data_IF_290911937721
#
_entry.id   IF_290911937721
#
_cell.length_a   1.000
_cell.length_b   1.000
_cell.length_c   1.000
_cell.angle_alpha   90.00
_cell.angle_beta   90.00
_cell.angle_gamma   90.00
#
_symmetry.space_group_name_H-M   'P 1'
#
loop_
_entity.id
_entity.type
_entity.pdbx_description
1 polymer ?
#
# COMPACT_ATOMS: atom_id res chain seq x y z
N UNK A 1 2.72 32.36 -35.19
CA UNK A 1 1.52 31.89 -33.71
C UNK A 1 1.82 30.94 -33.08
N UNK A 2 2.04 30.71 -31.94
CA UNK A 2 2.33 29.31 -31.31
C UNK A 2 0.78 29.11 -30.90
N UNK A 3 0.66 27.50 -31.65
CA UNK A 3 -0.40 26.65 -31.23
C UNK A 3 -1.09 26.30 -29.94
N UNK A 4 -2.20 26.68 -29.44
CA UNK A 4 -2.36 26.22 -28.37
C UNK A 4 -3.11 24.87 -27.78
N UNK A 5 -1.79 24.13 -27.37
CA UNK A 5 -2.27 22.90 -27.38
C UNK A 5 -3.61 22.86 -26.49
N UNK A 6 -4.37 22.14 -26.66
CA UNK A 6 -5.58 21.90 -25.72
C UNK A 6 -5.16 21.14 -24.57
N UNK A 7 -5.76 21.81 -23.63
CA UNK A 7 -5.64 20.98 -22.23
C UNK A 7 -6.11 19.87 -21.97
N UNK A 8 -6.69 19.19 -23.04
CA UNK A 8 -7.95 17.91 -22.63
C UNK A 8 -7.38 17.02 -23.02
N UNK A 9 -6.22 17.07 -23.02
CA UNK A 9 -5.00 15.55 -22.92
C UNK A 9 -4.52 15.07 -21.82
N UNK A 10 -4.87 15.61 -20.57
CA UNK A 10 -4.38 15.23 -19.35
C UNK A 10 -5.77 14.93 -18.40
N UNK A 11 -5.43 13.92 -18.07
CA UNK A 11 -6.32 13.08 -17.19
C UNK A 11 -5.87 13.43 -15.74
N UNK A 12 -6.99 13.98 -15.16
CA UNK A 12 -6.30 14.55 -13.70
C UNK A 12 -6.69 13.11 -12.98
N UNK A 13 -5.52 12.58 -11.65
CA UNK A 13 -5.87 11.29 -11.08
C UNK A 13 -6.59 12.11 -10.06
N UNK A 14 -7.90 12.00 -9.65
CA UNK A 14 -8.39 12.34 -8.52
C UNK A 14 -7.77 11.24 -7.52
N UNK A 15 -6.98 12.06 -6.54
CA UNK A 15 -6.29 11.92 -5.23
C UNK A 15 -7.51 11.01 -4.33
N UNK A 16 -7.68 10.16 -3.76
CA UNK A 16 -8.15 9.70 -2.44
C UNK A 16 -7.41 10.51 -1.76
N UNK A 17 -8.52 11.76 -1.25
CA UNK A 17 -7.97 12.28 -0.09
C UNK A 17 -8.80 11.89 1.01
N UNK A 18 -8.52 11.13 2.08
CA UNK A 18 -9.00 11.31 3.21
C UNK A 18 -8.30 12.17 4.24
N UNK A 19 -9.62 13.28 4.31
CA UNK A 19 -9.35 14.11 5.23
C UNK A 19 -9.40 13.35 6.75
N UNK A 20 -7.72 13.60 6.97
CA UNK A 20 -7.85 13.70 8.43
C UNK A 20 -6.08 14.43 8.39
N UNK A 21 -7.23 15.74 9.49
CA UNK A 21 -6.60 16.57 9.79
C UNK A 21 -5.52 16.44 10.89
N UNK A 22 -4.37 16.49 10.24
CA UNK A 22 -3.06 16.58 11.50
C UNK A 22 -2.26 17.17 10.64
N UNK A 23 -1.44 18.40 11.47
CA UNK A 23 -0.70 19.22 10.56
C UNK A 23 1.16 18.52 10.47
N UNK A 24 1.11 17.27 9.71
CA UNK A 24 2.03 16.87 8.77
C UNK A 24 2.14 17.65 7.58
N UNK A 25 2.94 18.87 7.39
CA UNK A 25 3.48 19.29 6.24
C UNK A 25 4.07 18.18 5.21
N UNK A 26 3.02 17.28 4.51
CA UNK A 26 3.63 16.15 3.81
C UNK A 26 3.27 17.09 2.37
N UNK A 27 4.36 17.78 1.79
CA UNK A 27 4.23 18.30 0.64
C UNK A 27 3.75 17.09 -0.36
N UNK A 28 2.50 16.74 -0.45
CA UNK A 28 2.05 16.07 -1.69
C UNK A 28 2.09 16.76 -3.26
N UNK A 29 3.04 15.91 -3.72
CA UNK A 29 3.27 15.87 -5.42
C UNK A 29 2.14 15.32 -6.09
N UNK A 30 0.96 16.61 -7.01
CA UNK A 30 0.24 15.86 -8.20
C UNK A 30 1.32 15.87 -9.25
N UNK A 31 0.92 14.65 -9.72
CA UNK A 31 1.90 14.20 -10.97
C UNK A 31 0.31 14.10 -12.25
N UNK A 32 0.93 14.64 -13.46
CA UNK A 32 -0.19 15.03 -14.60
C UNK A 32 0.13 13.70 -14.97
N UNK A 33 -0.24 12.83 -15.09
CA UNK A 33 0.18 11.67 -16.32
C UNK A 33 -0.27 12.01 -18.00
N UNK A 34 0.69 11.34 -18.53
CA UNK A 34 0.28 11.63 -20.20
C UNK A 34 -1.10 10.45 -19.97
N UNK A 35 -1.43 10.68 -21.13
CA UNK A 35 -2.44 9.20 -21.34
C UNK A 35 -2.21 8.17 -21.81
N UNK A 36 -1.15 7.59 -22.29
CA UNK A 36 -0.60 6.28 -22.22
C UNK A 36 -0.27 6.17 -21.23
N UNK A 37 0.96 7.28 -20.37
CA UNK A 37 1.59 6.56 -18.43
C UNK A 37 -0.17 6.15 -17.88
N UNK A 38 -0.97 7.15 -18.30
CA UNK A 38 -2.27 6.51 -16.98
C UNK A 38 -2.85 5.36 -17.96
N UNK A 39 -2.95 4.98 -19.00
CA UNK A 39 -2.81 3.53 -19.61
C UNK A 39 -2.21 2.72 -18.79
N UNK A 40 -0.74 2.51 -19.09
CA UNK A 40 0.06 1.85 -18.39
C UNK A 40 -0.55 1.36 -17.01
N UNK A 41 -0.71 2.69 -16.24
CA UNK A 41 -0.78 2.68 -14.67
C UNK A 41 -2.64 1.69 -14.58
N UNK A 42 -3.46 1.70 -15.34
CA UNK A 42 -4.32 1.06 -15.36
C UNK A 42 -3.90 -0.36 -15.70
N UNK A 43 -3.60 -0.41 -16.78
CA UNK A 43 -3.04 -1.82 -16.43
C UNK A 43 -2.19 -2.43 -15.63
N UNK A 44 -0.97 -1.81 -15.07
CA UNK A 44 -0.29 -2.25 -13.71
C UNK A 44 -1.89 -2.88 -12.82
N UNK A 45 -2.43 -2.06 -12.39
CA UNK A 45 -3.07 -2.12 -11.33
C UNK A 45 -4.52 -3.25 -11.86
N UNK A 46 -4.40 -3.62 -12.82
CA UNK A 46 -5.48 -4.54 -13.24
C UNK A 46 -5.09 -5.67 -13.26
N UNK A 47 -3.67 -6.10 -13.19
CA UNK A 47 -2.95 -7.19 -13.06
C UNK A 47 -3.50 -8.20 -11.97
N UNK A 48 -3.57 -9.33 -12.45
CA UNK A 48 -3.88 -10.29 -10.95
C UNK A 48 -2.96 -10.87 -10.44
N UNK A 49 -2.99 -11.33 -9.03
CA UNK A 49 -2.26 -10.99 -8.33
C UNK A 49 -1.09 -12.35 -8.38
N UNK A 50 -0.12 -12.60 -8.29
CA UNK A 50 1.17 -14.01 -8.53
C UNK A 50 1.56 -13.84 -7.42
N UNK A 51 1.18 -15.42 -7.03
CA UNK A 51 1.97 -16.18 -6.13
C UNK A 51 3.44 -15.87 -6.08
N UNK A 52 4.30 -15.64 -5.25
CA UNK A 52 5.67 -16.02 -5.22
C UNK A 52 6.34 -16.95 -5.43
N UNK A 53 7.56 -17.20 -5.97
CA UNK A 53 7.92 -18.65 -6.42
C UNK A 53 8.37 -19.78 -5.10
N UNK A 54 7.95 -20.87 -5.19
CA UNK A 54 8.37 -21.72 -3.92
C UNK A 54 9.85 -21.28 -3.41
N UNK A 55 9.83 -21.96 -2.38
CA UNK A 55 11.23 -21.69 -1.48
C UNK A 55 11.94 -20.55 -1.60
N UNK A 56 11.12 -19.64 -1.82
CA UNK A 56 11.87 -17.84 -1.48
C UNK A 56 11.21 -17.57 -0.14
N UNK A 57 11.82 -16.24 0.15
CA UNK A 57 11.66 -14.98 1.69
C UNK A 57 9.99 -14.65 1.65
N UNK A 58 10.36 -14.44 0.23
CA UNK A 58 8.51 -14.02 0.12
C UNK A 58 7.35 -14.65 -0.15
N UNK A 59 8.03 -16.21 -0.42
CA UNK A 59 6.84 -16.83 0.00
C UNK A 59 6.30 -17.78 0.88
N UNK A 60 7.37 -17.60 2.42
CA UNK A 60 7.74 -17.65 3.32
C UNK A 60 6.47 -16.46 3.81
N UNK A 61 6.85 -15.25 3.51
CA UNK A 61 5.96 -14.06 4.03
C UNK A 61 4.63 -14.22 3.77
N UNK A 62 4.34 -14.44 2.50
CA UNK A 62 2.97 -14.77 2.11
C UNK A 62 2.25 -15.86 3.00
N UNK A 63 2.80 -17.02 3.93
CA UNK A 63 2.61 -17.71 4.11
C UNK A 63 2.02 -17.25 5.99
N UNK A 64 3.03 -16.02 6.72
CA UNK A 64 2.94 -14.73 7.39
C UNK A 64 1.82 -14.04 7.21
N UNK A 65 1.89 -13.80 6.11
CA UNK A 65 0.45 -12.48 5.64
C UNK A 65 -0.48 -13.38 5.48
N UNK A 66 -0.98 -14.71 5.11
CA UNK A 66 -2.20 -15.05 5.05
C UNK A 66 -2.54 -15.47 6.44
N UNK A 67 -1.94 -16.18 7.66
CA UNK A 67 -1.79 -16.30 8.84
C UNK A 67 -2.72 -15.32 9.76
N UNK A 68 -1.45 -13.98 9.46
CA UNK A 68 -1.89 -12.77 10.46
C UNK A 68 -2.35 -11.34 9.75
N UNK A 69 -2.68 -11.52 8.32
CA UNK A 69 -2.99 -10.03 7.86
C UNK A 69 -4.60 -10.14 7.03
N UNK A 70 -4.34 -11.24 6.41
CA UNK A 70 -5.61 -11.49 5.35
C UNK A 70 -7.05 -11.32 6.50
N UNK A 71 -7.00 -11.61 7.80
CA UNK A 71 -8.48 -11.18 8.55
C UNK A 71 -8.71 -9.54 8.33
N UNK A 72 -7.93 -8.74 7.88
CA UNK A 72 -8.24 -7.32 7.64
C UNK A 72 -8.06 -6.98 6.29
N UNK A 73 -6.78 -7.60 5.90
CA UNK A 73 -6.35 -6.91 4.62
C UNK A 73 -6.81 -7.87 4.02
N UNK A 74 -7.28 -7.12 2.31
CA UNK A 74 -7.06 -7.78 1.05
C UNK A 74 -6.00 -7.85 -0.13
N UNK A 75 -5.92 -9.10 -0.66
CA UNK A 75 -5.17 -8.98 -1.86
C UNK A 75 -5.95 -9.36 -3.31
N UNK A 76 -6.19 -8.91 -3.94
CA UNK A 76 -7.35 -9.23 -5.25
C UNK A 76 -6.66 -10.21 -5.84
N UNK A 77 -7.36 -11.22 -6.18
CA UNK A 77 -7.19 -12.77 -6.74
C UNK A 77 -6.03 -13.76 -5.97
N UNK A 78 -5.85 -12.84 -4.93
CA UNK A 78 -5.15 -14.22 -3.57
C UNK A 78 -6.16 -15.32 -3.82
N UNK A 79 -5.60 -16.97 -3.11
CA UNK A 79 -6.30 -18.20 -2.83
C UNK A 79 -5.70 -18.41 -1.87
N UNK A 80 -6.82 -19.10 -0.98
CA UNK A 80 -5.92 -20.65 -0.05
C UNK A 80 -5.06 -21.61 -0.56
N UNK A 81 -5.03 -22.62 -0.18
CA UNK A 81 -4.04 -23.70 -0.82
C UNK A 81 -5.10 -24.24 -1.14
N UNK A 82 -6.68 -24.52 -0.95
CA UNK A 82 -7.61 -25.05 -1.16
C UNK A 82 -8.44 -24.41 -2.83
N UNK A 83 -7.63 -23.58 -3.00
CA UNK A 83 -7.91 -22.38 -4.69
C UNK A 83 -9.07 -21.36 -4.01
N UNK A 84 -10.04 -21.57 -2.89
CA UNK A 84 -11.17 -20.56 -2.37
C UNK A 84 -9.97 -19.00 -2.86
N UNK A 85 -10.78 -18.18 -3.04
CA UNK A 85 -10.53 -16.55 -2.65
C UNK A 85 -10.13 -16.48 -1.27
N UNK A 86 -9.53 -15.63 -0.81
CA UNK A 86 -8.96 -14.69 -0.14
C UNK A 86 -9.77 -13.65 0.06
N UNK A 87 -11.41 -13.95 -0.10
CA UNK A 87 -12.22 -12.91 0.18
C UNK A 87 -12.89 -12.58 1.50
N UNK A 88 -12.92 -12.04 2.26
CA UNK A 88 -14.07 -12.02 3.47
C UNK A 88 -15.84 -12.96 2.88
N UNK A 89 -15.91 -14.39 3.17
CA UNK A 89 -17.46 -14.62 2.77
C UNK A 89 -17.78 -13.91 4.31
N UNK A 90 -18.98 -13.83 3.60
CA UNK A 90 -19.93 -13.12 4.93
C UNK A 90 -20.14 -13.83 6.44
N UNK A 91 -19.78 -14.97 6.11
CA UNK A 91 -20.45 -16.12 7.04
C UNK A 91 -19.24 -16.28 7.93
N UNK A 92 -17.58 -16.00 7.45
CA UNK A 92 -16.51 -16.13 8.08
C UNK A 92 -16.63 -14.61 9.06
N UNK A 93 -15.85 -14.86 10.44
CA UNK A 93 -15.83 -13.80 11.24
C UNK A 93 -14.19 -12.88 10.78
N UNK A 94 -14.28 -13.08 9.84
CA UNK A 94 -13.15 -12.44 9.14
C UNK A 94 -14.02 -10.79 8.60
N UNK A 95 -12.75 -9.79 9.10
CA UNK A 95 -13.26 -8.09 8.74
C UNK A 95 -12.02 -7.66 7.37
N UNK A 96 -12.02 -8.81 6.87
CA UNK A 96 -11.56 -8.14 5.03
C UNK A 96 -12.25 -7.01 4.84
N UNK A 97 -11.49 -6.07 4.60
CA UNK A 97 -12.17 -5.29 3.97
C UNK A 97 -12.70 -4.17 5.07
N UNK A 98 -12.35 -4.59 6.38
CA UNK A 98 -12.10 -3.65 7.35
C UNK A 98 -10.74 -2.75 7.27
N UNK A 99 -10.06 -2.73 6.63
CA UNK A 99 -8.58 -2.44 6.29
C UNK A 99 -7.68 -1.78 5.19
N UNK A 100 -6.98 -1.03 4.59
CA UNK A 100 -7.39 -1.02 3.27
C UNK A 100 -6.80 -2.20 2.46
N UNK A 101 -6.85 -2.23 1.02
CA UNK A 101 -6.89 -3.15 0.16
C UNK A 101 -5.29 -3.37 -0.36
N UNK A 102 -4.56 -4.00 -0.06
CA UNK A 102 -3.31 -4.65 -0.55
C UNK A 102 -2.68 -4.57 -1.76
N UNK A 103 -3.07 -4.85 -2.93
CA UNK A 103 -3.52 -5.04 -4.22
C UNK A 103 -2.40 -4.21 -4.71
N UNK A 104 -1.38 -4.00 -5.33
CA UNK A 104 0.03 -3.16 -5.53
C UNK A 104 0.22 -2.39 -4.54
N UNK A 105 0.40 -2.70 -3.35
CA UNK A 105 1.15 -1.82 -2.58
C UNK A 105 2.31 -0.92 -2.93
N UNK A 106 3.30 -1.30 -3.85
CA UNK A 106 4.23 -1.13 -3.86
C UNK A 106 4.48 -0.01 -5.22
N UNK A 107 2.97 -0.06 -5.59
CA UNK A 107 2.78 0.88 -6.91
C UNK A 107 2.38 2.55 -6.23
N UNK A 108 2.19 2.69 -4.97
CA UNK A 108 1.57 3.63 -4.02
C UNK A 108 3.03 4.45 -4.03
N UNK A 109 2.40 5.80 -3.61
CA UNK A 109 3.45 6.61 -3.07
C UNK A 109 3.60 6.53 -1.24
N UNK A 110 2.60 6.11 -0.47
CA UNK A 110 2.26 5.84 0.69
C UNK A 110 1.73 4.93 1.29
N UNK A 111 1.99 4.79 2.53
CA UNK A 111 1.46 3.84 3.10
C UNK A 111 0.62 4.36 4.62
N UNK A 112 -0.11 3.82 5.48
CA UNK A 112 -0.69 4.30 6.69
C UNK A 112 -1.34 5.47 6.73
N UNK A 113 -2.15 5.66 5.71
CA UNK A 113 -3.35 6.76 5.34
C UNK A 113 -2.31 7.77 4.97
N UNK A 114 -1.45 7.70 4.16
CA UNK A 114 -0.26 8.51 3.55
C UNK A 114 0.23 9.44 4.97
N UNK A 115 0.70 8.92 6.11
CA UNK A 115 1.61 8.78 7.23
C UNK A 115 3.28 8.75 6.14
N UNK A 116 3.03 7.75 5.79
CA UNK A 116 4.63 7.53 5.51
C UNK A 116 4.52 7.68 4.50
N UNK A 117 6.00 7.66 3.86
CA UNK A 117 6.66 7.52 2.20
C UNK A 117 7.12 6.00 2.41
N UNK A 118 6.83 5.44 0.97
CA UNK A 118 7.20 3.87 0.76
C UNK A 118 8.52 3.94 0.26
N UNK A 119 8.94 5.03 -0.47
CA UNK A 119 10.18 4.91 -0.51
C UNK A 119 11.15 5.86 -0.01
N UNK A 120 12.25 5.53 0.62
CA UNK A 120 12.86 6.38 1.28
C UNK A 120 13.41 7.80 0.20
N UNK A 121 14.44 8.40 1.38
CA UNK A 121 14.37 9.85 1.43
C UNK A 121 15.37 10.21 -0.27
N UNK A 122 16.58 9.42 -0.63
CA UNK A 122 17.07 9.75 -1.87
C UNK A 122 16.47 8.81 -2.81
N UNK A 123 15.97 7.70 -2.88
CA UNK A 123 15.25 7.54 -4.02
C UNK A 123 13.54 8.34 -4.58
N UNK A 124 13.11 8.87 -3.32
CA UNK A 124 12.31 9.40 -3.86
C UNK A 124 12.02 10.90 -4.32
N UNK A 125 13.57 11.49 -3.83
CA UNK A 125 14.45 12.72 -4.62
C UNK A 125 14.19 12.14 -5.98
N UNK A 126 15.05 11.25 -6.44
CA UNK A 126 15.50 10.86 -7.87
C UNK A 126 13.95 10.49 -8.72
N UNK A 127 13.11 10.20 -8.14
CA UNK A 127 11.46 9.89 -8.84
C UNK A 127 11.33 10.60 -9.04
N UNK A 128 10.96 11.81 -8.21
CA UNK A 128 10.18 13.06 -7.78
C UNK A 128 10.91 14.02 -8.86
N UNK A 129 12.19 14.07 -9.13
CA UNK A 129 12.73 14.95 -10.53
C UNK A 129 12.66 14.15 -11.64
N UNK A 130 11.86 13.34 -12.12
CA UNK A 130 11.39 12.73 -13.01
C UNK A 130 10.40 13.28 -13.55
N UNK A 131 10.52 13.90 -15.36
CA UNK A 131 9.75 14.17 -16.19
C UNK A 131 7.97 13.36 -15.86
N UNK A 132 7.02 14.03 -16.44
CA UNK A 132 5.84 13.92 -15.82
C UNK A 132 5.71 11.68 -17.02
N UNK A 133 6.24 12.16 -17.88
CA UNK A 133 6.36 10.88 -18.89
C UNK A 133 6.93 9.77 -18.38
N UNK A 134 8.19 9.65 -17.78
CA UNK A 134 8.51 8.57 -17.09
C UNK A 134 8.70 8.36 -15.76
N UNK A 135 7.82 9.55 -14.96
CA UNK A 135 7.14 9.23 -13.38
C UNK A 135 6.77 7.85 -13.24
N UNK A 136 5.91 7.28 -14.03
CA UNK A 136 5.36 6.19 -13.65
C UNK A 136 6.32 4.91 -13.76
N UNK A 137 6.97 4.71 -14.70
CA UNK A 137 8.03 3.95 -15.27
C UNK A 137 9.05 3.68 -13.98
N UNK A 138 9.62 5.03 -13.43
CA UNK A 138 10.83 4.81 -12.97
C UNK A 138 10.37 4.83 -11.27
N UNK A 139 8.99 5.28 -10.79
CA UNK A 139 8.45 4.84 -9.36
C UNK A 139 8.14 3.24 -9.25
N UNK A 140 7.39 2.52 -10.21
CA UNK A 140 7.90 1.35 -10.51
C UNK A 140 8.86 0.32 -10.57
N UNK A 141 9.61 0.53 -11.09
CA UNK A 141 11.47 -0.10 -11.21
C UNK A 141 11.84 0.86 -9.94
N UNK A 142 12.15 1.76 -9.41
CA UNK A 142 12.77 2.49 -8.23
C UNK A 142 11.84 1.71 -6.94
N UNK A 143 10.96 1.16 -6.81
CA UNK A 143 10.69 0.09 -5.88
C UNK A 143 11.18 -1.14 -5.59
N UNK A 144 12.29 -1.19 -4.89
CA UNK A 144 13.12 -2.42 -4.79
C UNK A 144 13.25 -2.20 -3.48
N UNK A 145 14.01 -3.29 -2.87
CA UNK A 145 14.58 -3.37 -1.89
C UNK A 145 15.67 -2.60 -1.45
N UNK A 146 16.21 -1.95 -1.73
CA UNK A 146 17.48 -0.82 -1.36
C UNK A 146 16.27 0.47 -1.53
N UNK A 147 15.71 1.20 -1.72
CA UNK A 147 14.37 2.30 -2.09
C UNK A 147 13.06 1.89 -1.42
N UNK A 148 13.03 1.05 -0.71
CA UNK A 148 12.26 0.83 0.46
C UNK A 148 12.36 1.55 1.29
N UNK A 149 11.47 2.34 2.01
CA UNK A 149 11.57 2.79 3.43
C UNK A 149 11.30 1.79 4.13
N UNK A 150 12.82 1.23 4.80
CA UNK A 150 12.42 -0.23 5.37
C UNK A 150 12.15 0.25 6.46
N UNK A 151 12.88 1.46 7.34
CA UNK A 151 12.88 1.86 8.79
C UNK A 151 11.00 1.82 8.91
N UNK A 152 10.09 2.59 8.46
CA UNK A 152 8.91 3.06 8.56
C UNK A 152 8.50 1.83 8.76
N UNK A 153 8.46 0.90 7.35
CA UNK A 153 7.95 -0.34 6.93
C UNK A 153 7.76 -1.29 8.24
N UNK A 154 9.02 -1.86 8.52
CA UNK A 154 9.50 -2.44 9.63
C UNK A 154 8.75 -1.75 10.81
N UNK A 155 8.98 -0.67 11.26
CA UNK A 155 8.51 -0.22 12.34
C UNK A 155 6.89 -0.08 12.30
N UNK A 156 6.23 -0.06 11.36
CA UNK A 156 4.89 -0.02 11.27
C UNK A 156 4.19 -1.63 11.85
N UNK A 157 5.22 -2.70 10.81
CA UNK A 157 4.69 -4.17 10.96
C UNK A 157 4.93 -4.45 12.56
N UNK A 158 6.20 -4.11 13.05
CA UNK A 158 6.48 -4.20 14.49
C UNK A 158 5.28 -3.68 15.67
N UNK A 159 4.98 -2.62 15.25
CA UNK A 159 4.19 -1.71 16.20
C UNK A 159 3.20 -0.57 15.93
N UNK A 160 2.29 -0.61 14.95
CA UNK A 160 1.36 0.06 14.43
C UNK A 160 1.02 1.06 15.46
N UNK A 161 0.24 0.56 16.03
CA UNK A 161 -0.50 1.78 17.60
C UNK A 161 0.97 2.94 17.58
N UNK A 162 2.14 1.98 18.31
CA UNK A 162 2.71 3.31 19.08
C UNK A 162 3.02 4.51 17.57
N UNK A 163 3.06 3.67 16.47
CA UNK A 163 3.86 4.61 15.23
C UNK A 163 2.56 5.73 15.18
N UNK A 164 1.39 5.16 14.76
CA UNK A 164 0.16 6.21 14.82
C UNK A 164 -0.94 5.71 15.61
N UNK A 165 -1.87 6.37 16.58
CA UNK A 165 -2.50 5.98 17.42
C UNK A 165 -3.86 6.29 16.18
N UNK A 166 -4.58 5.19 15.59
CA UNK A 166 -5.67 5.05 14.92
C UNK A 166 -7.12 5.21 15.57
N UNK A 167 -6.92 5.54 16.90
CA UNK A 167 -8.43 5.70 17.43
C UNK A 167 -8.43 6.71 17.95
N UNK A 168 -9.22 7.80 17.58
CA UNK A 168 -9.96 9.20 17.43
C UNK A 168 -9.94 9.80 19.14
N UNK A 169 -11.12 8.78 19.66
CA UNK A 169 -11.45 9.42 20.68
C UNK A 169 -12.05 8.16 21.67
N UNK A 170 -11.14 7.67 22.83
CA UNK A 170 -12.23 6.53 24.14
C UNK A 170 -13.64 6.33 23.93
N UNK A 171 -14.20 7.77 24.16
CA UNK A 171 -15.45 7.77 23.71
C UNK A 171 -16.50 7.38 22.50
N UNK A 172 -15.84 7.46 21.26
CA UNK A 172 -16.19 6.89 20.34
C UNK A 172 -16.09 5.59 20.08
N UNK A 173 -15.16 4.52 21.25
CA UNK A 173 -14.63 3.11 21.15
C UNK A 173 -16.24 3.03 21.78
N UNK A 174 -16.63 3.68 22.70
CA UNK A 174 -17.89 2.59 23.32
C UNK A 174 -19.17 2.97 22.75
N UNK A 175 -19.60 3.85 21.70
CA UNK A 175 -20.22 4.12 20.80
C UNK A 175 -19.93 3.06 19.38
N UNK A 176 -18.76 2.12 19.22
CA UNK A 176 -18.60 1.20 18.66
C UNK A 176 -18.97 -0.45 19.15
N UNK A 177 -19.03 -0.35 20.39
CA UNK A 177 -19.01 -1.35 21.09
C UNK A 177 -17.82 -1.98 21.08
N UNK A 178 -16.88 -0.91 21.78
CA UNK A 178 -15.39 -0.84 22.44
C UNK A 178 -14.28 -1.46 21.37
N UNK A 179 -14.75 -1.96 20.02
CA UNK A 179 -13.94 -2.53 19.06
C UNK A 179 -12.61 -1.60 18.94
N UNK A 180 -11.65 -2.11 18.85
CA UNK A 180 -10.22 -1.07 18.52
C UNK A 180 -10.23 -1.17 16.80
N UNK A 181 -10.32 0.46 16.20
CA UNK A 181 -10.05 0.82 15.20
C UNK A 181 -8.64 1.11 14.51
N UNK A 182 -8.01 0.01 13.53
CA UNK A 182 -7.12 0.40 13.63
C UNK A 182 -6.29 -0.71 13.51
N UNK A 183 -4.59 -1.14 12.75
CA UNK A 183 -3.96 -2.16 12.42
C UNK A 183 -3.75 -2.58 14.19
N UNK A 184 -3.56 -3.65 15.04
CA UNK A 184 -3.20 -3.93 15.98
C UNK A 184 -1.74 -3.79 16.07
N UNK A 185 -1.35 -4.25 17.40
CA UNK A 185 -0.06 -4.48 17.37
C UNK A 185 -0.19 -6.66 17.34
N UNK A 186 0.59 -6.60 16.19
CA UNK A 186 0.28 -8.55 15.85
C UNK A 186 1.23 -9.34 16.69
N UNK A 187 2.49 -8.59 17.36
CA UNK A 187 3.51 -9.86 18.36
C UNK A 187 4.18 -10.30 17.23
N UNK A 188 4.18 -9.95 16.14
CA UNK A 188 5.07 -10.35 14.47
C UNK A 188 6.71 -10.24 15.14
N UNK A 189 7.72 -11.54 14.83
CA UNK A 189 9.08 -11.71 15.47
C UNK A 189 9.63 -10.91 14.32
N UNK A 190 11.05 -10.51 14.44
CA UNK A 190 11.59 -9.24 13.56
C UNK A 190 11.95 -10.71 12.27
N UNK A 191 12.10 -12.32 12.24
CA UNK A 191 11.61 -13.15 11.26
C UNK A 191 10.43 -12.99 10.58
N UNK A 192 9.63 -12.92 10.81
CA UNK A 192 8.55 -12.54 10.40
C UNK A 192 7.98 -11.52 9.48
N UNK A 193 8.70 -10.44 9.87
CA UNK A 193 8.53 -8.76 9.56
C UNK A 193 9.53 -8.87 8.48
N UNK A 194 10.86 -9.18 8.37
CA UNK A 194 11.63 -9.50 7.47
C UNK A 194 10.84 -10.05 5.71
N UNK A 195 10.11 -11.70 6.40
CA UNK A 195 9.85 -11.94 5.57
C UNK A 195 8.46 -11.57 4.87
N UNK A 196 7.37 -10.67 5.98
CA UNK A 196 6.63 -9.98 5.21
C UNK A 196 6.71 -9.34 4.12
N UNK A 197 7.96 -8.31 4.94
CA UNK A 197 8.58 -7.06 3.83
C UNK A 197 9.11 -7.61 2.32
N UNK A 198 9.54 -8.97 1.99
CA UNK A 198 9.97 -9.19 1.25
C UNK A 198 8.88 -9.75 0.58
N UNK A 199 7.72 -10.27 0.92
CA UNK A 199 6.12 -10.80 0.56
C UNK A 199 5.74 -9.04 0.39
N UNK A 200 5.62 -8.09 0.88
CA UNK A 200 4.90 -6.95 0.50
C UNK A 200 6.08 -6.56 -1.05
N UNK A 201 7.18 -7.03 -1.18
CA UNK A 201 7.78 -6.05 -2.30
C UNK A 201 7.39 -6.53 -3.63
N UNK A 202 6.46 -7.82 -3.56
CA UNK A 202 5.68 -8.34 -4.76
C UNK A 202 4.94 -7.76 -4.97
N UNK A 203 4.09 -7.29 -4.20
CA UNK A 203 3.07 -6.29 -4.26
C UNK A 203 2.67 -4.90 -5.03
N UNK A 204 3.28 -5.32 -6.69
CA UNK A 204 3.40 -4.48 -7.39
C UNK A 204 2.51 -4.34 -8.28
#
# INVERSE_FOLDING_TARGET
APSRHRITDYIQILLWSNCSNTNASTSRKNVALSKADFAKRVANQLKPYTTPAENTLAKEGETVFMNQCVRCHQVNGMKRADGTPVIAAPDENMVSGAAPNLSHLMSRNTFAGATFDLLNKSCREDVWTADSESFGDKYLSGVNEDCLNQKDLRGWLRNAPAMKPMYANPALLTSTGGKYRGMPNLGLTEADIEKLVAYLLTLK
#
